data_IF_740766101206
#
_entry.id   IF_740766101206
#
_cell.length_a   1.000
_cell.length_b   1.000
_cell.length_c   1.000
_cell.angle_alpha   90.00
_cell.angle_beta   90.00
_cell.angle_gamma   90.00
#
_symmetry.space_group_name_H-M   'P 1'
#
loop_
_entity.id
_entity.type
_entity.pdbx_description
1 polymer ?
#
# COMPACT_ATOMS: atom_id res chain seq x y z
N UNK A 1 7.99 -22.52 -8.58
CA UNK A 1 7.33 -21.97 -7.52
C UNK A 1 7.17 -20.71 -7.80
N UNK A 2 6.78 -20.04 -8.58
CA UNK A 2 6.24 -18.44 -8.70
C UNK A 2 4.54 -18.48 -8.70
N UNK A 3 4.10 -19.54 -8.99
CA UNK A 3 2.54 -19.58 -9.42
C UNK A 3 2.04 -19.75 -8.03
N UNK A 4 2.30 -20.34 -6.73
CA UNK A 4 1.91 -20.74 -5.65
C UNK A 4 1.18 -19.20 -5.25
N UNK A 5 2.50 -18.16 -5.03
CA UNK A 5 2.43 -17.26 -4.36
C UNK A 5 1.49 -16.22 -4.65
N UNK A 6 1.06 -16.53 -6.34
CA UNK A 6 -0.13 -15.74 -6.96
C UNK A 6 -1.43 -16.04 -6.35
N UNK A 7 -1.44 -17.30 -6.12
CA UNK A 7 -3.12 -18.13 -5.34
C UNK A 7 -3.40 -17.65 -4.49
N UNK A 8 -2.05 -17.55 -3.53
CA UNK A 8 -2.31 -16.75 -1.87
C UNK A 8 -3.09 -15.64 -1.40
N UNK A 9 -2.52 -14.71 -2.81
CA UNK A 9 -2.76 -13.26 -2.86
C UNK A 9 -4.23 -12.96 -2.90
N UNK A 10 -4.63 -13.72 -4.11
CA UNK A 10 -6.00 -13.80 -4.63
C UNK A 10 -6.73 -14.40 -3.59
N UNK A 11 -6.57 -15.36 -3.10
CA UNK A 11 -7.61 -16.10 -2.34
C UNK A 11 -8.24 -15.04 -0.90
N UNK A 12 -7.05 -14.13 -0.59
CA UNK A 12 -7.42 -12.91 0.61
C UNK A 12 -8.52 -11.60 0.29
N UNK A 13 -7.87 -11.58 -1.44
CA UNK A 13 -8.27 -10.12 -2.41
C UNK A 13 -9.45 -10.24 -2.81
N UNK A 14 -10.42 -11.46 -2.78
CA UNK A 14 -11.55 -11.48 -3.21
C UNK A 14 -12.57 -10.63 -3.00
N UNK A 15 -12.74 -9.80 -3.19
CA UNK A 15 -13.38 -7.98 -3.33
C UNK A 15 -13.33 -7.61 -4.77
N UNK A 16 -14.72 -7.55 -5.30
CA UNK A 16 -15.21 -7.76 -6.62
C UNK A 16 -14.31 -6.75 -7.28
N UNK A 17 -13.86 -7.52 -8.30
CA UNK A 17 -13.38 -6.73 -9.40
C UNK A 17 -14.07 -5.62 -10.27
N UNK A 18 -13.91 -3.89 -10.22
CA UNK A 18 -14.10 -3.36 -10.83
C UNK A 18 -14.48 -3.70 -12.87
N UNK A 19 -15.45 -3.93 -13.10
CA UNK A 19 -15.99 -4.36 -14.28
C UNK A 19 -15.33 -3.18 -15.17
N UNK A 20 -14.27 -3.33 -16.06
CA UNK A 20 -13.97 -2.55 -17.29
C UNK A 20 -12.83 -2.24 -17.79
N UNK A 21 -11.65 -3.52 -17.44
CA UNK A 21 -10.30 -2.81 -18.12
C UNK A 21 -9.82 -4.48 -18.12
N UNK A 22 -9.91 -4.51 -19.68
CA UNK A 22 -9.21 -6.02 -19.85
C UNK A 22 -8.14 -5.49 -21.05
N UNK A 23 -7.06 -5.94 -20.88
CA UNK A 23 -6.30 -5.30 -21.85
C UNK A 23 -4.93 -5.26 -21.73
N UNK A 24 -3.67 -5.54 -22.27
CA UNK A 24 -2.21 -4.91 -21.94
C UNK A 24 -1.98 -3.15 -22.56
N UNK A 25 -3.11 -2.62 -22.61
CA UNK A 25 -3.11 -1.83 -23.25
C UNK A 25 -3.74 -0.90 -22.39
N UNK A 26 -4.34 -1.03 -21.28
CA UNK A 26 -5.14 -0.27 -20.29
C UNK A 26 -4.43 0.71 -19.70
N UNK A 27 -4.87 2.15 -19.85
CA UNK A 27 -4.15 3.23 -19.81
C UNK A 27 -4.14 3.68 -17.85
N UNK A 28 -3.51 3.91 -16.94
CA UNK A 28 -3.73 4.04 -15.51
C UNK A 28 -4.72 5.26 -15.49
N UNK A 29 -5.62 4.68 -14.35
CA UNK A 29 -6.58 5.39 -13.97
C UNK A 29 -6.49 6.49 -12.59
N UNK A 30 -6.49 7.39 -12.45
CA UNK A 30 -6.20 7.69 -11.43
C UNK A 30 -7.85 9.15 -11.23
N UNK A 31 -8.48 8.79 -9.85
CA UNK A 31 -9.61 9.46 -9.40
C UNK A 31 -9.67 10.58 -8.56
N UNK A 32 -10.48 11.21 -8.48
CA UNK A 32 -10.51 12.57 -8.28
C UNK A 32 -10.29 12.70 -6.65
N UNK A 33 -9.39 13.48 -6.03
CA UNK A 33 -8.59 13.70 -4.72
C UNK A 33 -10.08 13.72 -3.46
N UNK A 34 -9.97 13.05 -3.04
CA UNK A 34 -10.94 13.21 -1.62
C UNK A 34 -10.30 13.33 -0.58
N UNK A 35 -10.81 14.23 0.51
CA UNK A 35 -10.43 14.22 1.70
C UNK A 35 -11.06 13.32 2.77
N UNK A 36 -11.01 12.19 3.18
CA UNK A 36 -11.43 11.27 4.01
C UNK A 36 -10.61 11.00 5.51
N UNK A 37 -11.99 10.41 6.63
CA UNK A 37 -11.51 10.39 7.33
C UNK A 37 -11.00 8.79 7.52
N UNK A 38 -9.57 8.04 7.69
CA UNK A 38 -9.44 6.86 7.66
C UNK A 38 -9.58 6.25 9.20
N UNK A 39 -10.13 5.03 9.23
CA UNK A 39 -10.25 4.51 10.56
C UNK A 39 -8.63 3.73 10.92
N UNK A 40 -8.65 3.41 12.03
CA UNK A 40 -7.25 3.17 12.01
C UNK A 40 -7.81 1.61 12.48
N UNK A 41 -6.60 0.64 13.20
CA UNK A 41 -6.52 -0.66 13.23
C UNK A 41 -5.04 -1.51 13.45
N UNK A 42 -5.19 -2.45 13.75
CA UNK A 42 -4.06 -3.24 13.92
C UNK A 42 -3.30 -3.47 13.37
N UNK A 43 -2.20 -3.24 13.27
CA UNK A 43 -1.04 -2.92 11.65
C UNK A 43 0.61 -3.73 12.36
N UNK A 44 0.12 -5.04 11.58
CA UNK A 44 1.41 -6.00 11.68
C UNK A 44 2.56 -5.90 10.45
N UNK A 45 3.30 -5.45 10.74
CA UNK A 45 4.62 -4.41 9.58
C UNK A 45 6.04 -5.20 10.13
N UNK A 46 6.77 -5.22 8.82
CA UNK A 46 8.20 -4.72 9.12
C UNK A 46 8.70 -3.66 8.40
N UNK A 47 9.27 -2.56 8.74
CA UNK A 47 10.15 -1.59 8.52
C UNK A 47 11.52 -1.90 7.63
N UNK A 48 11.48 -1.11 6.93
CA UNK A 48 12.76 -1.38 5.94
C UNK A 48 13.05 0.32 5.65
N UNK A 49 14.57 0.39 5.08
CA UNK A 49 15.04 1.38 4.40
C UNK A 49 15.02 1.12 2.68
N UNK A 50 14.72 2.24 2.32
CA UNK A 50 14.66 2.17 1.31
C UNK A 50 14.94 3.35 0.08
N UNK A 51 14.79 3.13 -0.66
CA UNK A 51 14.53 4.32 -1.90
C UNK A 51 13.77 4.30 -3.02
N UNK A 52 13.43 4.72 -4.17
CA UNK A 52 12.63 4.35 -5.20
C UNK A 52 13.07 3.60 -6.47
N UNK A 53 14.33 3.68 -6.23
CA UNK A 53 15.32 2.61 -7.00
C UNK A 53 15.18 1.12 -6.74
N UNK A 54 14.78 0.82 -4.96
CA UNK A 54 15.50 -0.27 -4.46
C UNK A 54 13.92 -0.53 -3.54
N UNK A 55 12.65 -0.13 -3.85
CA UNK A 55 11.76 -0.21 -3.04
C UNK A 55 10.76 -2.07 -4.07
N UNK A 56 11.12 -1.93 -4.93
CA UNK A 56 10.71 -3.03 -5.80
C UNK A 56 11.02 -4.64 -4.65
N UNK A 57 12.18 -4.48 -4.38
CA UNK A 57 13.14 -5.22 -4.33
C UNK A 57 13.23 -6.11 -2.97
N UNK A 58 12.77 -4.86 -1.93
CA UNK A 58 12.19 -4.90 -0.51
C UNK A 58 10.90 -5.29 -0.65
N UNK A 59 10.22 -5.07 -1.29
CA UNK A 59 8.98 -5.71 -1.20
C UNK A 59 8.96 -7.58 -1.50
N UNK A 60 9.74 -7.43 -2.99
CA UNK A 60 9.83 -9.04 -2.89
C UNK A 60 10.66 -9.63 -2.49
N UNK A 61 11.26 -9.28 -1.52
CA UNK A 61 11.66 -9.78 -0.47
C UNK A 61 10.90 -10.19 1.36
N UNK A 62 10.43 -8.89 1.81
CA UNK A 62 9.94 -9.07 2.57
C UNK A 62 8.59 -9.44 2.76
N UNK A 63 8.04 -9.27 1.96
CA UNK A 63 6.46 -9.28 1.84
C UNK A 63 5.97 -10.83 1.71
N UNK A 64 6.82 -12.09 1.07
CA UNK A 64 7.16 -13.33 0.69
C UNK A 64 7.42 -13.76 2.54
N UNK A 65 7.81 -13.54 3.44
CA UNK A 65 8.41 -13.55 4.51
C UNK A 65 7.58 -13.19 5.44
N UNK A 66 7.05 -12.02 5.62
CA UNK A 66 5.62 -11.71 6.21
C UNK A 66 4.15 -12.54 6.07
N UNK A 67 3.96 -12.94 4.87
CA UNK A 67 2.95 -14.09 4.86
C UNK A 67 2.83 -14.98 5.39
N UNK A 68 4.69 -15.91 5.22
CA UNK A 68 5.09 -16.37 5.64
C UNK A 68 4.67 -16.84 7.36
N UNK A 69 5.31 -15.60 8.00
CA UNK A 69 5.12 -15.67 9.12
C UNK A 69 4.04 -15.64 9.59
N UNK A 70 2.92 -14.43 9.15
CA UNK A 70 1.62 -14.39 9.75
C UNK A 70 1.02 -15.77 9.72
N UNK A 71 1.11 -16.77 8.36
CA UNK A 71 0.53 -18.24 8.46
C UNK A 71 0.67 -19.11 9.22
N UNK A 72 2.78 -19.24 10.23
CA UNK A 72 2.93 -20.31 10.83
C UNK A 72 2.38 -19.54 11.75
N UNK A 73 2.24 -18.08 12.54
CA UNK A 73 1.66 -17.84 13.88
C UNK A 73 0.34 -18.00 13.96
N UNK A 74 -0.37 -18.46 12.38
CA UNK A 74 -1.69 -18.34 12.84
C UNK A 74 -2.26 -17.05 12.97
N UNK A 75 -1.72 -15.84 12.56
CA UNK A 75 -2.25 -14.61 12.86
C UNK A 75 -3.55 -14.45 11.32
N UNK A 76 -4.56 -14.12 11.79
CA UNK A 76 -5.70 -13.66 10.69
C UNK A 76 -5.49 -11.97 10.25
N UNK A 77 -5.37 -12.27 8.83
CA UNK A 77 -5.66 -10.71 8.00
C UNK A 77 -6.39 -10.29 8.30
N UNK A 78 -7.24 -9.27 8.32
CA UNK A 78 -8.34 -8.29 8.66
C UNK A 78 -8.67 -6.96 7.40
N UNK A 79 -7.59 -7.32 6.57
CA UNK A 79 -7.45 -6.49 4.94
C UNK A 79 -6.60 -6.33 4.39
N UNK A 80 -6.05 -6.38 2.61
CA UNK A 80 -5.04 -6.25 2.13
C UNK A 80 -3.72 -5.76 2.71
N UNK A 81 -2.79 -5.65 2.16
CA UNK A 81 -1.77 -5.30 2.24
C UNK A 81 -1.93 -3.84 2.30
N UNK A 82 -0.82 -3.54 3.14
CA UNK A 82 -0.73 -1.50 3.21
C UNK A 82 0.64 -1.44 3.73
N UNK A 83 0.90 -0.43 2.92
CA UNK A 83 2.79 0.10 2.84
C UNK A 83 2.59 1.93 3.58
N UNK A 84 3.02 1.89 4.89
CA UNK A 84 3.20 3.45 5.19
C UNK A 84 4.37 3.54 4.59
N UNK A 85 4.78 4.79 3.95
CA UNK A 85 6.20 5.41 3.73
C UNK A 85 6.13 6.97 4.87
N UNK A 86 7.32 7.08 4.94
CA UNK A 86 7.87 8.07 6.28
C UNK A 86 8.95 8.81 5.41
N UNK A 87 8.26 9.98 4.52
CA UNK A 87 9.42 11.08 4.54
C UNK A 87 9.52 10.42 2.95
N UNK A 88 8.86 9.63 2.02
CA UNK A 88 9.04 9.86 0.82
C UNK A 88 9.11 11.14 -0.08
N UNK A 89 9.67 10.97 -1.22
CA UNK A 89 10.00 12.26 -2.17
C UNK A 89 10.07 11.70 -3.66
N UNK A 90 10.28 13.15 -4.05
CA UNK A 90 10.44 12.86 -5.76
C UNK A 90 11.70 12.33 -5.98
N UNK A 91 12.83 12.46 -5.16
CA UNK A 91 14.23 11.99 -5.74
C UNK A 91 14.13 10.54 -5.31
N UNK A 92 15.12 9.87 -6.73
CA UNK A 92 14.81 8.30 -6.63
C UNK A 92 15.97 7.81 -5.94
N UNK A 93 16.35 8.71 -5.49
CA UNK A 93 17.58 8.61 -4.52
C UNK A 93 18.19 8.64 -3.43
N UNK A 94 17.03 9.45 -2.81
CA UNK A 94 16.38 9.62 -1.44
C UNK A 94 16.35 8.60 -0.71
N UNK A 95 16.73 8.29 0.42
CA UNK A 95 16.23 7.20 1.60
C UNK A 95 14.89 7.50 2.19
N UNK A 96 13.92 6.83 2.46
CA UNK A 96 12.87 6.63 3.24
C UNK A 96 13.15 5.50 3.90
N UNK A 97 11.67 5.55 5.19
CA UNK A 97 11.64 4.35 5.53
C UNK A 97 10.06 3.90 5.23
N UNK A 98 10.27 2.83 4.96
CA UNK A 98 8.59 1.86 4.67
C UNK A 98 8.33 0.95 5.15
N UNK A 99 7.04 0.52 6.01
CA UNK A 99 6.76 0.17 6.51
C UNK A 99 5.60 -1.27 5.79
N UNK A 100 6.04 -2.67 5.56
CA UNK A 100 5.24 -3.16 4.57
C UNK A 100 4.54 -4.13 5.60
N UNK A 101 2.67 -3.92 5.64
CA UNK A 101 2.04 -5.14 6.64
C UNK A 101 0.88 -4.94 5.99
N UNK A 102 -0.08 -5.44 7.30
CA UNK A 102 -1.46 -6.01 6.91
C UNK A 102 -1.67 -5.79 8.24
N UNK A 103 -3.49 -5.07 7.96
CA UNK A 103 -3.95 -5.36 8.88
C UNK A 103 -4.43 -6.62 9.95
N UNK A 104 -4.16 -6.66 11.22
CA UNK A 104 -4.72 -7.76 11.85
C UNK A 104 -5.47 -7.85 12.94
N UNK A 105 -5.84 -9.11 13.47
CA UNK A 105 -7.24 -9.01 14.41
C UNK A 105 -6.46 -8.49 15.88
N UNK A 106 -7.80 -8.48 16.42
CA UNK A 106 -7.31 -7.85 18.13
C UNK A 106 -6.64 -9.37 18.72
N UNK A 107 -5.38 -8.47 19.60
CA UNK A 107 -4.97 -9.65 20.23
C UNK A 107 -3.63 -10.66 19.33
N UNK A 108 -3.66 -10.14 17.92
CA UNK A 108 -2.80 -10.67 17.36
C UNK A 108 -1.34 -9.94 18.22
N UNK A 109 -0.11 -11.29 18.37
CA UNK A 109 1.28 -10.74 18.90
C UNK A 109 2.07 -10.84 17.86
N UNK A 110 3.35 -10.06 17.63
CA UNK A 110 4.39 -9.56 16.59
C UNK A 110 4.95 -11.27 16.64
N UNK A 111 5.02 -11.78 15.56
CA UNK A 111 6.49 -12.87 15.19
C UNK A 111 7.70 -11.93 15.69
N UNK A 112 8.82 -12.67 15.93
CA UNK A 112 9.74 -12.31 15.83
C UNK A 112 10.56 -11.36 14.86
N UNK A 113 11.04 -10.47 14.81
CA UNK A 113 11.59 -9.60 13.47
C UNK A 113 10.30 -8.86 12.89
N UNK A 114 9.49 -8.85 13.69
CA UNK A 114 7.85 -8.13 12.90
C UNK A 114 7.68 -7.00 13.84
N UNK A 115 6.94 -6.23 13.87
CA UNK A 115 6.01 -5.29 14.81
C UNK A 115 4.60 -5.50 14.59
N UNK A 116 3.85 -4.99 15.98
CA UNK A 116 2.58 -4.99 15.89
C UNK A 116 2.56 -3.30 16.53
N UNK A 117 1.83 -2.45 15.80
CA UNK A 117 1.53 -1.11 16.54
C UNK A 117 0.26 -0.86 16.05
N UNK A 118 -0.36 -0.09 16.41
CA UNK A 118 -2.10 0.18 16.49
C UNK A 118 -2.14 1.61 15.41
N UNK A 119 -2.09 1.73 14.20
CA UNK A 119 -2.45 2.46 12.96
C UNK A 119 -3.87 3.70 13.35
N UNK A 120 -3.27 5.00 13.95
CA UNK A 120 -4.42 5.73 14.54
C UNK A 120 -5.21 6.42 13.59
N UNK A 121 -6.80 6.89 14.01
CA UNK A 121 -7.54 7.41 13.03
C UNK A 121 -7.02 8.48 12.01
N UNK A 122 -7.11 8.86 11.07
CA UNK A 122 -6.42 10.36 10.56
C UNK A 122 -6.86 10.44 9.57
N UNK A 123 -7.09 11.72 9.42
CA UNK A 123 -7.69 12.50 8.20
C UNK A 123 -6.54 12.51 7.02
N UNK A 124 -6.61 12.14 5.89
CA UNK A 124 -5.85 11.88 4.69
C UNK A 124 -6.62 12.47 3.52
N UNK A 125 -5.75 13.17 2.72
CA UNK A 125 -6.10 13.52 1.31
C UNK A 125 -6.15 12.09 0.36
N UNK A 126 -6.96 11.69 -0.33
CA UNK A 126 -6.52 10.37 -1.14
C UNK A 126 -7.19 10.59 -2.55
N UNK A 127 -6.35 9.60 -3.15
CA UNK A 127 -6.36 9.29 -4.81
C UNK A 127 -7.22 7.58 -4.80
N UNK A 128 -7.53 7.19 -6.23
CA UNK A 128 -7.89 5.96 -6.39
C UNK A 128 -6.85 5.84 -7.31
N UNK A 129 -6.17 5.00 -7.47
CA UNK A 129 -5.08 4.60 -8.76
C UNK A 129 -5.45 3.06 -9.56
N UNK A 130 -5.60 3.30 -10.22
CA UNK A 130 -5.93 1.86 -11.33
C UNK A 130 -4.52 1.79 -12.33
N UNK A 131 -4.05 0.45 -11.91
CA UNK A 131 -3.09 0.10 -13.12
C UNK A 131 -1.44 -0.56 -12.83
N UNK A 132 -0.58 -0.12 -13.41
CA UNK A 132 0.83 -1.02 -13.75
C UNK A 132 1.17 0.19 -12.39
N UNK A 133 2.04 -0.43 -11.29
CA UNK A 133 2.95 -0.23 -10.12
C UNK A 133 4.18 0.59 -10.76
N UNK A 134 4.66 0.84 -11.99
CA UNK A 134 5.22 1.52 -12.50
C UNK A 134 4.59 2.99 -12.81
N UNK A 135 3.70 3.49 -13.22
CA UNK A 135 2.50 3.69 -13.34
C UNK A 135 1.83 5.06 -12.04
N UNK A 136 1.86 4.84 -11.06
CA UNK A 136 1.84 4.96 -9.59
C UNK A 136 2.20 6.65 -9.55
N UNK A 137 2.87 7.22 -10.03
CA UNK A 137 3.40 8.30 -9.86
C UNK A 137 2.70 9.47 -10.49
N UNK A 138 1.64 8.83 -11.56
CA UNK A 138 0.55 9.91 -11.51
C UNK A 138 -0.43 10.34 -10.67
N UNK A 139 -0.37 9.57 -9.60
CA UNK A 139 -1.29 9.42 -8.72
C UNK A 139 -0.74 10.60 -7.26
N UNK A 140 0.53 9.84 -7.35
CA UNK A 140 1.30 11.11 -6.71
C UNK A 140 1.24 12.35 -6.75
N UNK A 141 1.34 12.23 -8.06
CA UNK A 141 1.38 13.94 -9.00
C UNK A 141 0.00 14.86 -8.89
N UNK A 142 -0.88 13.77 -9.14
CA UNK A 142 -2.01 14.38 -9.18
C UNK A 142 -2.38 14.92 -7.43
N UNK A 143 -2.26 14.18 -6.47
CA UNK A 143 -2.54 14.30 -5.29
C UNK A 143 -1.55 15.53 -4.68
N UNK A 144 -0.41 15.35 -4.69
CA UNK A 144 0.46 16.69 -4.42
C UNK A 144 0.08 17.94 -4.90
N UNK A 145 -0.29 17.86 -6.78
CA UNK A 145 -0.61 19.34 -6.82
C UNK A 145 -2.12 19.83 -6.30
N UNK A 146 -2.25 19.11 -6.06
CA UNK A 146 -4.20 19.39 -5.69
C UNK A 146 -4.32 19.84 -4.26
N UNK A 147 -3.15 18.84 -3.49
CA UNK A 147 -3.27 19.47 -1.63
C UNK A 147 -2.83 21.01 -1.95
N UNK A 148 -1.61 21.13 -2.54
CA UNK A 148 -0.56 22.39 -2.76
C UNK A 148 -1.57 23.48 -3.00
N UNK A 149 -2.45 23.22 -4.68
CA UNK A 149 -3.65 24.05 -4.73
C UNK A 149 -4.80 24.40 -3.66
N UNK A 150 -5.05 23.28 -2.51
CA UNK A 150 -6.21 24.37 -1.38
C UNK A 150 -5.21 24.39 -0.35
N UNK A 151 -3.49 24.78 0.06
CA UNK A 151 -3.32 24.76 1.05
C UNK A 151 -3.62 23.36 1.94
N UNK A 152 -3.71 22.46 1.86
CA UNK A 152 -3.58 21.45 2.92
C UNK A 152 -2.41 21.11 3.26
N UNK A 153 -2.17 20.79 4.24
CA UNK A 153 -0.30 20.70 5.28
C UNK A 153 -0.39 18.98 5.21
N UNK A 154 0.23 17.98 4.93
CA UNK A 154 1.04 16.78 4.92
C UNK A 154 1.75 16.54 6.26
N UNK A 155 1.46 15.69 6.68
CA UNK A 155 2.88 15.17 7.84
C UNK A 155 4.03 14.60 7.77
N UNK A 156 4.09 14.54 6.32
CA UNK A 156 5.18 13.86 5.71
C UNK A 156 4.96 12.14 5.80
N UNK A 157 3.40 11.87 6.56
CA UNK A 157 3.27 10.05 6.14
C UNK A 157 2.26 9.84 5.20
N UNK A 158 2.72 9.16 4.21
CA UNK A 158 1.85 8.32 3.06
C UNK A 158 1.94 6.87 3.24
N UNK A 159 0.67 6.76 2.64
CA UNK A 159 -0.14 5.50 2.98
C UNK A 159 -0.91 4.88 1.54
N UNK A 160 -0.64 3.49 1.25
CA UNK A 160 -0.79 3.04 0.03
C UNK A 160 -1.68 1.63 0.42
N UNK A 161 -3.38 1.59 0.22
CA UNK A 161 -3.68 0.63 0.45
C UNK A 161 -4.18 -0.35 -0.49
N UNK A 162 -3.76 -1.62 -0.86
CA UNK A 162 -3.34 -2.57 -2.19
C UNK A 162 -5.12 -2.82 -2.13
N UNK A 163 -6.10 -2.57 -2.74
CA UNK A 163 -7.58 -2.74 -2.41
C UNK A 163 -7.47 -4.21 -3.15
N UNK A 164 -6.99 -4.16 -4.50
CA UNK A 164 -7.00 -5.46 -5.33
C UNK A 164 -5.35 -5.56 -6.24
N UNK A 165 -4.67 -6.72 -6.31
CA UNK A 165 -3.24 -6.83 -6.19
C UNK A 165 -3.39 -8.42 -6.89
N UNK A 166 -2.42 -8.24 -8.40
CA UNK A 166 -2.06 -9.39 -9.42
C UNK A 166 -0.81 -8.97 -8.98
N UNK A 167 -0.27 -8.46 -9.30
CA UNK A 167 1.65 -8.61 -9.71
C UNK A 167 2.04 -6.62 -10.33
N UNK A 168 3.39 -6.55 -9.99
CA UNK A 168 3.63 -4.93 -10.25
C UNK A 168 3.11 -4.69 -11.90
N UNK A 169 3.63 -5.77 -12.48
CA UNK A 169 3.18 -5.32 -13.68
C UNK A 169 1.57 -5.45 -14.41
N UNK A 170 0.73 -6.09 -13.75
CA UNK A 170 -0.40 -6.19 -13.80
C UNK A 170 -1.14 -4.70 -14.20
N UNK A 171 -1.86 -4.33 -15.43
CA UNK A 171 -2.90 -3.43 -15.34
C UNK A 171 -4.48 -2.84 -14.71
N UNK A 172 -4.60 -4.08 -14.00
CA UNK A 172 -5.88 -4.50 -13.16
C UNK A 172 -5.58 -4.02 -11.60
N UNK A 173 -4.55 -3.72 -11.00
CA UNK A 173 -4.61 -3.05 -9.60
C UNK A 173 -5.40 -1.96 -9.45
N UNK A 174 -5.20 -1.89 -8.13
CA UNK A 174 -6.50 -0.62 -7.23
C UNK A 174 -5.66 -0.59 -5.69
N UNK A 175 -5.05 0.46 -6.40
CA UNK A 175 -4.55 1.11 -4.85
C UNK A 175 -5.11 2.95 -4.36
N UNK A 176 -5.49 2.74 -3.35
CA UNK A 176 -5.78 3.82 -2.31
C UNK A 176 -4.54 4.15 -1.76
N UNK A 177 -4.05 5.50 -2.89
CA UNK A 177 -2.70 6.23 -1.82
C UNK A 177 -3.81 7.49 -1.22
N UNK A 178 -2.69 7.16 -0.16
CA UNK A 178 -3.16 8.33 0.75
C UNK A 178 -2.04 8.82 1.44
N UNK A 179 -2.57 10.73 1.46
CA UNK A 179 -1.49 11.22 2.18
C UNK A 179 -1.77 12.03 3.44
N UNK A 180 -1.79 11.66 4.44
CA UNK A 180 -1.88 11.93 5.97
C UNK A 180 -1.58 13.12 6.29
N UNK A 181 -2.65 14.31 6.52
CA UNK A 181 -2.81 15.50 6.83
C UNK A 181 -2.70 16.29 8.48
N UNK A 182 -2.19 17.12 8.17
CA UNK A 182 -2.07 17.89 10.04
C UNK A 182 -3.10 18.21 10.49
#
# INVERSE_FOLDING_TARGET
>A
MAVILALLAAAVMAQTRPAGQNGADAKPSVGPMRVEHLMGFNYLYVSREATLKTIGQVFAVELPKLIAALKTENIQMRGGMISVYHGLTADPSRKFNVDIGFPVEAGAMAPEGYQLLPLSDTNCATVLFGGRMAEIGQAYQQLYGQLHARGLQPTGETREYYLYWEDFDSPNNVVLVAVVLK
#
